data_IF_413446656293
#
_entry.id   IF_413446656293
#
_cell.length_a   1.000
_cell.length_b   1.000
_cell.length_c   1.000
_cell.angle_alpha   90.00
_cell.angle_beta   90.00
_cell.angle_gamma   90.00
#
_symmetry.space_group_name_H-M   'P 1'
#
loop_
_entity.id
_entity.type
_entity.pdbx_description
1 polymer ?
#
# COMPACT_ATOMS: atom_id res chain seq x y z
N UNK A 1 35.43 11.86 23.11
CA UNK A 1 34.50 12.52 22.30
C UNK A 1 33.38 11.39 22.35
N UNK A 2 32.71 11.63 23.25
CA UNK A 2 31.32 10.17 23.01
C UNK A 2 30.13 11.08 21.84
N UNK A 3 29.96 10.16 21.02
CA UNK A 3 28.98 10.10 19.88
C UNK A 3 27.50 10.19 20.31
N UNK A 4 26.84 11.07 20.48
CA UNK A 4 25.21 10.92 20.68
C UNK A 4 24.97 10.32 19.81
N UNK A 5 23.98 8.93 20.26
CA UNK A 5 23.64 7.99 19.65
C UNK A 5 21.89 8.81 19.38
N UNK A 6 21.84 9.39 18.51
CA UNK A 6 20.32 9.69 18.48
C UNK A 6 19.29 8.85 17.82
N UNK A 7 18.66 9.00 19.28
CA UNK A 7 17.43 7.87 18.94
C UNK A 7 16.98 8.31 18.59
N UNK A 8 15.84 8.01 16.95
CA UNK A 8 14.58 8.30 16.85
C UNK A 8 13.77 8.12 17.26
N UNK A 9 13.12 9.39 18.00
CA UNK A 9 12.15 9.18 18.97
C UNK A 9 10.89 8.47 17.86
N UNK A 10 10.74 7.26 18.65
CA UNK A 10 9.02 7.05 18.11
C UNK A 10 7.85 8.02 17.90
N UNK A 11 7.65 8.53 16.89
CA UNK A 11 6.57 9.42 16.80
C UNK A 11 5.32 8.78 17.56
N UNK A 12 4.59 9.36 18.37
CA UNK A 12 3.05 9.32 19.13
C UNK A 12 2.28 8.68 17.63
N UNK A 13 1.27 7.33 17.87
CA UNK A 13 0.60 6.87 17.86
C UNK A 13 -0.37 7.86 16.45
N UNK A 14 -1.11 9.10 17.72
CA UNK A 14 -2.05 10.09 16.83
C UNK A 14 -0.75 10.99 16.01
N UNK A 15 -0.07 11.39 16.17
CA UNK A 15 1.13 12.25 15.54
C UNK A 15 1.51 11.69 14.06
N UNK A 16 1.50 10.30 13.74
CA UNK A 16 1.87 9.65 12.64
C UNK A 16 0.48 9.40 11.81
N UNK A 17 -0.30 9.41 12.39
CA UNK A 17 -1.59 9.30 11.69
C UNK A 17 -2.17 10.64 11.40
N UNK A 18 -1.84 11.28 11.88
CA UNK A 18 -1.96 12.92 10.84
C UNK A 18 -1.77 13.47 10.65
N UNK A 19 0.20 13.12 10.29
CA UNK A 19 0.91 13.26 9.07
C UNK A 19 0.63 12.18 7.80
N UNK A 20 -0.21 11.01 8.07
CA UNK A 20 -0.39 9.94 7.38
C UNK A 20 -1.51 11.06 6.48
N UNK A 21 -2.51 11.36 7.33
CA UNK A 21 -3.63 12.46 6.74
C UNK A 21 -3.23 13.66 5.96
N UNK A 22 -2.36 14.10 6.14
CA UNK A 22 -1.71 15.41 5.37
C UNK A 22 -1.30 14.85 4.18
N UNK A 23 -0.39 13.70 3.88
CA UNK A 23 0.33 13.36 2.90
C UNK A 23 -0.78 12.26 1.70
N UNK A 24 -1.96 12.18 2.40
CA UNK A 24 -3.40 11.52 1.54
C UNK A 24 -3.53 12.72 1.44
N UNK A 25 -3.89 13.89 1.74
CA UNK A 25 -4.56 15.21 1.27
C UNK A 25 -3.90 16.09 0.02
N UNK A 26 -2.13 15.51 0.21
CA UNK A 26 -1.28 16.10 -0.47
C UNK A 26 -1.24 15.51 -2.14
N UNK A 27 -1.03 14.20 -1.57
CA UNK A 27 -1.33 13.34 -2.75
C UNK A 27 -2.41 13.40 -3.72
N UNK A 28 -3.49 13.26 -2.87
CA UNK A 28 -4.98 13.47 -3.61
C UNK A 28 -5.18 14.81 -4.63
N UNK A 29 -4.72 16.00 -4.07
CA UNK A 29 -4.66 17.26 -4.81
C UNK A 29 -3.95 17.29 -5.88
N UNK A 30 -2.56 16.52 -5.75
CA UNK A 30 -1.43 16.37 -7.06
C UNK A 30 -1.92 15.61 -7.92
N UNK A 31 -3.19 14.59 -7.79
CA UNK A 31 -3.22 13.34 -8.86
C UNK A 31 -4.52 14.30 -9.11
N UNK A 32 -5.25 15.23 -8.78
CA UNK A 32 -6.10 15.69 -9.49
C UNK A 32 -7.69 15.39 -8.87
N UNK A 33 -7.52 14.77 -7.75
CA UNK A 33 -8.67 14.24 -6.74
C UNK A 33 -9.07 15.11 -5.60
N UNK A 34 -8.33 16.06 -5.09
CA UNK A 34 -8.16 16.95 -4.17
C UNK A 34 -9.83 17.22 -3.75
N UNK A 35 -10.96 17.46 -4.23
CA UNK A 35 -12.46 17.12 -4.22
C UNK A 35 -13.19 16.14 -4.35
N UNK A 36 -12.42 14.92 -4.29
CA UNK A 36 -13.30 13.31 -4.77
C UNK A 36 -14.13 13.71 -2.92
N UNK A 37 -14.97 12.91 -3.20
CA UNK A 37 -15.83 12.38 -1.73
C UNK A 37 -14.88 11.51 -1.50
N UNK A 38 -14.86 10.87 -0.11
CA UNK A 38 -13.93 9.60 0.04
C UNK A 38 -14.55 9.07 1.60
N UNK A 39 -14.73 7.49 0.32
CA UNK A 39 -15.34 6.59 1.75
C UNK A 39 -14.96 5.36 2.20
N UNK A 40 -14.71 5.22 3.20
CA UNK A 40 -13.88 3.69 3.76
C UNK A 40 -14.68 2.79 3.17
N UNK A 41 -13.92 1.72 2.62
CA UNK A 41 -14.31 0.47 2.39
C UNK A 41 -13.84 -0.66 3.35
N UNK A 42 -14.37 -1.94 3.09
CA UNK A 42 -13.75 -2.78 3.64
C UNK A 42 -12.68 -3.27 3.25
N UNK A 43 -11.86 -3.64 4.47
CA UNK A 43 -10.80 -4.29 4.11
C UNK A 43 -10.66 -5.31 3.75
N UNK A 44 -8.72 -5.72 3.00
CA UNK A 44 -9.01 -7.22 2.62
C UNK A 44 -8.03 -8.13 3.57
N UNK A 45 -7.23 -9.52 2.98
CA UNK A 45 -6.34 -9.91 4.36
C UNK A 45 -5.23 -9.46 4.64
N UNK A 46 -5.03 -8.13 3.99
CA UNK A 46 -3.96 -7.80 4.06
C UNK A 46 -4.08 -6.12 4.89
N UNK A 47 -2.80 -5.59 5.29
CA UNK A 47 -3.04 -4.63 5.97
C UNK A 47 -2.88 -3.23 5.45
N UNK A 48 -3.15 -3.26 4.20
CA UNK A 48 -3.53 -2.18 3.52
C UNK A 48 -5.28 -1.75 4.13
N UNK A 49 -5.21 0.03 3.70
CA UNK A 49 -6.98 0.83 3.64
C UNK A 49 -6.94 0.57 2.90
N UNK A 50 -8.25 1.05 2.31
CA UNK A 50 -8.94 1.59 0.81
C UNK A 50 -10.26 2.71 1.14
N UNK A 51 -10.12 3.47 0.35
CA UNK A 51 -11.16 4.23 0.03
C UNK A 51 -11.65 4.72 -1.29
N UNK A 52 -13.03 4.33 -1.46
CA UNK A 52 -13.97 4.90 -2.68
C UNK A 52 -13.52 6.12 -2.69
N UNK A 53 -13.27 6.76 -4.04
CA UNK A 53 -13.30 8.23 -4.30
C UNK A 53 -14.25 8.39 -5.39
N UNK A 54 -15.27 9.06 -5.30
CA UNK A 54 -16.12 10.10 -6.01
C UNK A 54 -15.74 11.22 -6.12
N UNK A 55 -15.79 11.10 -7.88
CA UNK A 55 -15.32 12.91 -8.32
C UNK A 55 -15.83 13.14 -9.89
N UNK A 56 -17.50 13.75 -9.83
CA UNK A 56 -18.32 13.51 -10.37
C UNK A 56 -19.00 12.38 -11.31
N UNK A 57 -18.47 12.40 -12.45
CA UNK A 57 -18.48 10.67 -13.27
C UNK A 57 -17.27 9.83 -13.12
N UNK A 58 -15.87 10.15 -12.73
CA UNK A 58 -15.14 9.24 -12.12
C UNK A 58 -14.84 8.64 -10.90
N UNK A 59 -14.32 7.60 -10.97
CA UNK A 59 -14.19 6.85 -9.93
C UNK A 59 -13.05 6.24 -9.48
N UNK A 60 -12.26 6.28 -8.63
CA UNK A 60 -11.47 5.54 -8.26
C UNK A 60 -11.16 5.07 -6.72
N UNK A 61 -9.96 3.67 -6.01
CA UNK A 61 -9.92 3.08 -4.93
C UNK A 61 -8.30 4.16 -4.67
N UNK A 62 -8.59 4.87 -3.64
CA UNK A 62 -7.66 5.00 -2.82
C UNK A 62 -6.84 3.69 -2.15
N UNK A 63 -5.61 3.56 -2.36
CA UNK A 63 -4.34 2.69 -1.72
C UNK A 63 -4.29 3.03 -0.47
N UNK A 64 -3.92 2.93 0.67
CA UNK A 64 -3.16 3.02 1.34
C UNK A 64 -1.89 1.80 1.80
N UNK A 65 -0.91 1.59 1.61
CA UNK A 65 0.14 0.62 1.71
C UNK A 65 1.17 0.77 2.42
N UNK A 66 0.77 0.90 3.76
CA UNK A 66 2.65 1.23 4.55
C UNK A 66 3.39 0.57 4.14
N UNK A 67 4.69 0.72 3.97
CA UNK A 67 5.35 -0.75 3.78
C UNK A 67 6.24 -0.99 4.88
N UNK A 68 5.96 -0.75 6.01
CA UNK A 68 6.28 -1.85 7.07
C UNK A 68 5.13 -2.28 7.88
N UNK A 69 3.79 -2.04 6.97
CA UNK A 69 3.09 -2.78 7.99
C UNK A 69 2.92 -4.31 7.50
N UNK A 70 3.51 -4.78 6.41
CA UNK A 70 3.23 -6.24 6.03
C UNK A 70 5.27 -6.77 6.03
N UNK A 71 5.14 -8.22 6.50
CA UNK A 71 5.65 -9.17 6.03
C UNK A 71 6.58 -9.20 4.63
N UNK A 72 7.84 -9.30 4.41
CA UNK A 72 8.30 -9.74 3.16
C UNK A 72 7.70 -10.71 2.15
N UNK A 73 7.35 -10.17 1.24
CA UNK A 73 6.97 -11.73 0.01
C UNK A 73 7.99 -12.81 0.20
N UNK A 74 7.22 -14.29 0.19
CA UNK A 74 8.04 -15.35 -0.18
C UNK A 74 9.10 -14.99 -1.18
N UNK A 75 10.37 -15.62 -0.66
CA UNK A 75 11.90 -15.57 -1.63
C UNK A 75 11.47 -16.69 -2.73
N UNK A 76 11.76 -16.20 -3.71
CA UNK A 76 11.03 -17.02 -5.23
C UNK A 76 11.71 -18.83 -5.03
N UNK A 77 13.02 -18.92 -4.27
CA UNK A 77 13.83 -20.04 -3.61
C UNK A 77 13.74 -20.74 -2.48
N UNK A 78 13.16 -19.92 -1.82
CA UNK A 78 12.86 -20.33 -0.73
C UNK A 78 11.74 -22.15 -0.45
N UNK A 79 12.42 -22.92 0.72
CA UNK A 79 12.06 -24.22 0.50
C UNK A 79 10.84 -23.93 1.52
N UNK A 80 10.04 -25.03 1.64
CA UNK A 80 9.17 -25.35 3.01
C UNK A 80 9.44 -24.57 4.38
N UNK A 81 10.47 -25.45 4.73
CA UNK A 81 10.69 -24.90 6.14
C UNK A 81 11.39 -23.35 6.35
N UNK A 82 12.26 -22.83 5.43
CA UNK A 82 12.47 -21.46 5.37
C UNK A 82 10.95 -20.54 5.33
N UNK A 83 10.03 -21.15 4.71
CA UNK A 83 8.93 -20.06 4.35
C UNK A 83 7.74 -20.65 5.98
N UNK A 84 8.01 -21.50 6.41
CA UNK A 84 7.68 -21.35 7.59
C UNK A 84 8.42 -19.79 8.74
N UNK A 85 9.72 -20.29 8.89
CA UNK A 85 10.15 -19.22 9.51
C UNK A 85 9.79 -18.17 8.85
N UNK A 86 9.49 -17.44 7.73
CA UNK A 86 9.52 -16.38 7.41
C UNK A 86 7.92 -15.56 7.77
N UNK A 87 6.96 -16.81 8.17
CA UNK A 87 6.07 -16.43 8.62
C UNK A 87 4.63 -16.74 7.51
N UNK A 88 3.15 -15.96 7.65
CA UNK A 88 2.56 -16.51 7.15
C UNK A 88 2.53 -15.77 5.63
N UNK A 89 2.83 -14.61 5.23
CA UNK A 89 3.28 -14.14 4.18
C UNK A 89 3.80 -14.79 3.59
N UNK A 90 5.00 -15.77 3.83
CA UNK A 90 5.80 -16.39 2.62
C UNK A 90 5.30 -17.93 2.58
N UNK A 91 4.66 -18.60 3.87
CA UNK A 91 3.83 -19.45 3.54
C UNK A 91 2.52 -19.39 2.69
N UNK A 92 1.83 -18.14 2.68
CA UNK A 92 0.61 -18.33 1.67
C UNK A 92 1.04 -17.31 0.17
N UNK A 93 2.40 -17.39 -0.07
CA UNK A 93 2.94 -16.40 -1.38
C UNK A 93 2.23 -15.58 -1.49
N UNK A 94 2.44 -14.60 -0.26
CA UNK A 94 1.29 -13.33 -0.59
C UNK A 94 2.33 -12.11 -1.10
N UNK A 95 2.29 -11.14 -1.84
CA UNK A 95 2.57 -10.25 -2.41
C UNK A 95 3.50 -9.30 -1.39
N UNK A 96 3.05 -9.83 0.11
CA UNK A 96 3.71 -8.46 0.60
C UNK A 96 3.40 -7.08 0.69
N UNK A 97 4.37 -6.42 0.85
CA UNK A 97 3.70 -4.54 0.41
C UNK A 97 4.37 -3.91 -0.91
N UNK A 98 4.56 -5.23 -1.83
CA UNK A 98 5.31 -5.30 -3.25
C UNK A 98 4.13 -4.74 -4.21
N UNK A 99 4.33 -3.52 -4.24
CA UNK A 99 2.93 -2.73 -4.83
C UNK A 99 3.31 -2.65 -6.58
N UNK A 100 4.79 -3.28 -7.30
CA UNK A 100 4.95 -3.66 -8.91
C UNK A 100 4.48 -4.89 -8.99
N UNK A 101 3.71 -5.51 -8.27
CA UNK A 101 2.97 -6.67 -8.75
C UNK A 101 1.19 -6.21 -9.05
N UNK A 102 0.89 -5.26 -8.40
CA UNK A 102 -0.18 -4.60 -9.42
C UNK A 102 -0.53 -3.67 -10.47
N UNK A 103 0.71 -2.48 -10.34
CA UNK A 103 1.48 -2.06 -11.63
C UNK A 103 1.59 -2.93 -12.71
N UNK A 104 2.10 -4.20 -12.61
CA UNK A 104 2.35 -5.26 -13.79
C UNK A 104 1.24 -6.41 -14.19
N UNK A 105 0.29 -6.43 -13.36
CA UNK A 105 -0.87 -7.34 -13.77
C UNK A 105 -1.83 -6.04 -14.28
N UNK A 106 -1.91 -5.37 -13.71
CA UNK A 106 -2.97 -4.04 -14.50
C UNK A 106 -2.64 -3.76 -15.54
N UNK A 107 -0.92 -3.56 -15.93
CA UNK A 107 -0.55 -2.88 -17.51
C UNK A 107 -0.85 -4.52 -18.50
N UNK A 108 -0.37 -5.26 -17.83
CA UNK A 108 -0.07 -7.03 -18.67
C UNK A 108 -2.06 -6.83 -18.60
N UNK A 109 -3.04 -6.76 -18.48
CA UNK A 109 -4.19 -6.98 -18.95
C UNK A 109 -4.98 -6.13 -19.70
N UNK A 110 -4.46 -5.07 -19.70
CA UNK A 110 -4.89 -3.78 -20.49
C UNK A 110 -4.32 -3.63 -21.37
N UNK A 111 -2.81 -4.33 -21.80
CA UNK A 111 -2.03 -4.87 -23.31
C UNK A 111 -2.40 -5.96 -23.66
N UNK A 112 -3.44 -6.63 -22.88
CA UNK A 112 -4.26 -7.63 -23.69
C UNK A 112 -6.20 -7.44 -24.24
N UNK A 113 -5.84 -6.09 -23.94
CA UNK A 113 -7.66 -5.89 -24.36
C UNK A 113 -8.16 -6.25 -23.11
N UNK A 114 -8.12 -6.44 -22.02
CA UNK A 114 -8.87 -6.95 -20.74
C UNK A 114 -9.21 -5.64 -20.20
N UNK A 115 -10.98 -5.57 -19.23
CA UNK A 115 -10.97 -4.21 -18.11
C UNK A 115 -9.66 -4.88 -17.04
N UNK A 116 -9.20 -3.37 -16.80
CA UNK A 116 -8.32 -3.17 -15.54
C UNK A 116 -8.19 -1.98 -15.14
N UNK A 117 -8.08 -1.67 -13.89
CA UNK A 117 -7.94 -0.45 -13.28
C UNK A 117 -6.45 -0.17 -13.95
N UNK A 118 -6.94 1.73 -14.35
CA UNK A 118 -5.51 2.32 -14.50
C UNK A 118 -5.08 2.66 -13.16
N UNK A 119 -3.53 2.47 -13.18
CA UNK A 119 -3.01 2.86 -12.12
C UNK A 119 -2.08 4.72 -12.16
N UNK A 120 -2.77 5.20 -11.00
CA UNK A 120 -2.06 6.89 -11.13
C UNK A 120 -1.02 6.50 -10.19
N UNK A 121 0.42 6.83 -10.47
CA UNK A 121 1.41 6.72 -9.45
C UNK A 121 1.62 8.70 -9.09
#
# INVERSE_FOLDING_TARGET
MPMTNARAESANPTEAAARRADERRAFLDAAGWGAAIALPMAGDASTRSYERLTLGDRRAVLMNAPPAAESAACPPDASPAERRRLGYNAMARLAGPNLNAFTAIAGALRAAGLSAPGIYA
#
